data_IF_712367587430
#
_entry.id   IF_712367587430
#
_cell.length_a   1.000
_cell.length_b   1.000
_cell.length_c   1.000
_cell.angle_alpha   90.00
_cell.angle_beta   90.00
_cell.angle_gamma   90.00
#
_symmetry.space_group_name_H-M   'P 1'
#
loop_
_entity.id
_entity.type
_entity.pdbx_description
1 polymer ?
#
# COMPACT_ATOMS: atom_id res chain seq x y z
N UNK A 1 3.88 -9.70 -4.55
CA UNK A 1 2.53 -10.49 -5.59
C UNK A 1 3.28 -11.12 -6.75
N UNK A 2 3.76 -10.14 -7.52
CA UNK A 2 4.35 -10.35 -8.50
C UNK A 2 5.30 -11.06 -9.47
N UNK A 3 6.38 -11.79 -7.98
CA UNK A 3 6.86 -12.80 -8.56
C UNK A 3 6.37 -13.90 -8.34
N UNK A 4 5.75 -14.72 -7.81
CA UNK A 4 4.64 -15.40 -7.29
C UNK A 4 3.88 -15.50 -8.53
N UNK A 5 3.02 -14.62 -8.97
CA UNK A 5 2.75 -14.48 -10.66
C UNK A 5 3.85 -14.98 -11.59
N UNK A 6 4.65 -15.01 -11.49
CA UNK A 6 5.97 -14.81 -12.24
C UNK A 6 6.38 -16.68 -12.47
N UNK A 7 6.73 -16.74 -11.34
CA UNK A 7 6.63 -18.42 -11.02
C UNK A 7 6.36 -19.37 -11.27
N UNK A 8 4.68 -18.71 -11.23
CA UNK A 8 3.62 -20.13 -11.66
C UNK A 8 3.44 -19.89 -12.71
N UNK A 9 4.03 -18.74 -14.17
CA UNK A 9 3.81 -19.14 -15.11
C UNK A 9 5.08 -20.19 -15.79
N UNK A 10 5.51 -20.53 -15.03
CA UNK A 10 6.82 -21.73 -15.11
C UNK A 10 6.05 -22.78 -15.13
N UNK A 11 6.04 -24.01 -15.85
CA UNK A 11 5.24 -25.26 -15.61
C UNK A 11 6.01 -26.18 -14.86
N UNK A 12 7.18 -25.81 -14.77
CA UNK A 12 8.58 -27.04 -13.88
C UNK A 12 8.05 -26.56 -11.70
N UNK A 13 8.09 -25.02 -12.13
CA UNK A 13 7.58 -24.44 -10.53
C UNK A 13 6.15 -24.41 -10.15
N UNK A 14 5.30 -24.11 -11.00
CA UNK A 14 4.17 -24.53 -11.18
C UNK A 14 3.35 -26.00 -10.08
N UNK A 15 3.94 -26.43 -10.98
CA UNK A 15 4.25 -28.52 -10.57
C UNK A 15 4.60 -28.61 -9.30
N UNK A 16 5.64 -28.38 -8.75
CA UNK A 16 6.51 -28.10 -7.86
C UNK A 16 5.54 -28.07 -6.59
N UNK A 17 5.02 -26.76 -6.74
CA UNK A 17 4.27 -25.97 -6.00
C UNK A 17 2.84 -26.64 -5.83
N UNK A 18 2.54 -26.85 -6.64
CA UNK A 18 0.55 -27.36 -6.52
C UNK A 18 1.38 -29.30 -5.97
N UNK A 19 2.58 -30.02 -5.77
CA UNK A 19 2.91 -31.05 -5.57
C UNK A 19 2.97 -31.06 -4.16
N UNK A 20 3.70 -30.04 -3.60
CA UNK A 20 4.06 -29.51 -2.60
C UNK A 20 2.64 -29.38 -1.07
N UNK A 21 1.77 -28.42 -2.02
CA UNK A 21 0.65 -27.93 -1.41
C UNK A 21 -0.16 -29.14 -1.17
N UNK A 22 -0.66 -30.22 -2.52
CA UNK A 22 -0.96 -31.47 -1.97
C UNK A 22 -0.61 -32.46 -0.89
N UNK A 23 0.54 -32.49 -0.51
CA UNK A 23 0.98 -33.43 0.08
C UNK A 23 1.17 -32.83 1.86
N UNK A 24 0.82 -31.51 2.12
CA UNK A 24 0.72 -31.04 2.84
C UNK A 24 -0.97 -31.03 3.46
N UNK A 25 -1.76 -31.54 2.22
CA UNK A 25 -3.16 -30.77 2.83
C UNK A 25 -3.62 -29.76 2.54
N UNK A 26 -2.89 -28.94 1.65
CA UNK A 26 -3.73 -27.69 2.02
C UNK A 26 -4.54 -27.19 0.60
N UNK A 27 -5.80 -26.46 0.62
CA UNK A 27 -6.82 -26.71 -0.12
C UNK A 27 -6.77 -25.11 -1.13
N UNK A 28 -5.94 -24.08 -0.66
CA UNK A 28 -6.13 -22.83 -1.19
C UNK A 28 -4.99 -22.92 -2.01
N UNK A 29 -4.71 -21.85 -3.06
CA UNK A 29 -3.75 -21.43 -3.55
C UNK A 29 -2.34 -20.95 -2.63
N UNK A 30 -1.20 -21.29 -3.30
CA UNK A 30 -0.10 -20.65 -2.31
C UNK A 30 -0.02 -19.04 -2.52
N UNK A 31 -0.80 -17.76 -2.90
CA UNK A 31 -0.59 -17.16 -2.83
C UNK A 31 -1.48 -16.36 -1.16
N UNK A 32 -2.73 -17.48 -1.28
CA UNK A 32 -3.88 -17.00 0.36
C UNK A 32 -3.20 -17.57 1.15
N UNK A 33 -1.97 -18.47 0.64
CA UNK A 33 -1.06 -19.23 2.69
C UNK A 33 -0.08 -18.22 2.79
N UNK A 34 0.56 -17.25 1.98
CA UNK A 34 1.26 -16.06 1.78
C UNK A 34 0.59 -14.51 2.38
N UNK A 35 -0.62 -14.61 2.06
CA UNK A 35 -1.46 -13.51 2.92
C UNK A 35 -1.97 -13.62 3.70
N UNK A 36 -1.29 -15.12 4.63
CA UNK A 36 -2.38 -15.20 6.21
C UNK A 36 -1.42 -14.79 7.29
N UNK A 37 -0.15 -14.27 7.32
CA UNK A 37 0.30 -13.52 8.62
C UNK A 37 0.06 -12.01 8.33
N UNK A 38 -0.08 -11.56 7.30
CA UNK A 38 -0.51 -9.79 7.06
C UNK A 38 -2.33 -9.86 7.07
N UNK A 39 -2.87 -11.13 7.44
CA UNK A 39 -4.86 -11.01 7.95
C UNK A 39 -4.33 -11.13 9.09
N UNK A 40 -3.60 -11.73 9.59
CA UNK A 40 -3.81 -12.43 11.29
C UNK A 40 -2.96 -11.20 12.06
N UNK A 41 -2.20 -10.53 11.84
CA UNK A 41 -1.48 -9.20 12.66
C UNK A 41 -2.76 -8.46 13.03
N UNK A 42 -3.83 -8.31 11.26
CA UNK A 42 -4.74 -7.07 11.23
C UNK A 42 -5.90 -7.64 12.09
N UNK A 43 -6.25 -8.81 12.51
CA UNK A 43 -6.88 -9.15 13.23
C UNK A 43 -6.87 -8.91 14.94
N UNK A 44 -5.60 -9.03 15.46
CA UNK A 44 -5.59 -9.09 17.11
C UNK A 44 -6.33 -7.63 17.62
N UNK A 45 -6.37 -6.50 17.09
CA UNK A 45 -6.73 -6.04 17.83
C UNK A 45 -8.42 -5.85 17.94
N UNK A 46 -8.51 -6.52 16.72
CA UNK A 46 -10.37 -6.80 16.68
C UNK A 46 -10.71 -7.75 17.92
N UNK A 47 -9.80 -9.14 18.01
CA UNK A 47 -10.09 -9.54 18.86
C UNK A 47 -9.94 -9.58 19.71
N UNK A 48 -8.93 -8.37 20.39
CA UNK A 48 -8.72 -7.81 21.94
C UNK A 48 -9.99 -7.01 22.09
N UNK A 49 -10.31 -5.94 21.67
CA UNK A 49 -11.36 -5.69 21.14
C UNK A 49 -12.59 -6.06 21.93
N UNK A 50 -12.77 -7.55 21.17
CA UNK A 50 -14.36 -8.42 21.53
C UNK A 50 -14.45 -8.69 22.78
N UNK A 51 -12.99 -9.46 23.42
CA UNK A 51 -12.21 -9.90 24.56
C UNK A 51 -12.96 -8.44 25.81
N UNK A 52 -11.59 -7.49 25.59
CA UNK A 52 -12.40 -5.92 26.39
C UNK A 52 -13.78 -6.39 26.76
N UNK A 53 -14.77 -5.86 25.76
CA UNK A 53 -16.35 -5.35 25.19
C UNK A 53 -16.98 -6.92 26.58
N UNK A 54 -16.26 -8.08 26.61
CA UNK A 54 -16.85 -9.12 27.65
C UNK A 54 -16.09 -9.27 28.81
N UNK A 55 -15.05 -8.92 29.05
CA UNK A 55 -14.55 -9.35 30.03
C UNK A 55 -14.93 -8.48 31.08
N UNK A 56 -14.77 -8.93 32.70
CA UNK A 56 -15.10 -8.16 33.57
C UNK A 56 -14.43 -7.17 34.02
N UNK A 57 -14.56 -6.04 34.09
CA UNK A 57 -13.17 -4.82 34.32
C UNK A 57 -12.83 -4.98 35.76
N UNK A 58 -13.66 -5.88 36.41
CA UNK A 58 -12.91 -5.74 37.95
C UNK A 58 -11.79 -6.75 38.26
N UNK A 59 -12.17 -7.77 37.42
CA UNK A 59 -11.37 -8.81 37.23
C UNK A 59 -9.62 -8.47 37.03
N UNK A 60 -8.70 -9.22 37.91
CA UNK A 60 -7.15 -9.28 37.60
C UNK A 60 -6.99 -9.35 36.34
N UNK A 61 -5.95 -8.49 35.72
CA UNK A 61 -5.45 -8.64 34.52
C UNK A 61 -6.09 -7.82 33.44
N UNK A 62 -7.22 -7.33 33.58
CA UNK A 62 -8.02 -6.59 32.95
C UNK A 62 -7.06 -5.38 32.21
N UNK A 63 -6.02 -4.58 32.73
CA UNK A 63 -5.41 -3.73 31.97
C UNK A 63 -4.00 -4.44 31.45
N UNK A 64 -3.77 -5.09 31.50
CA UNK A 64 -2.99 -6.07 30.83
C UNK A 64 -3.49 -6.19 29.39
N UNK A 65 -4.97 -6.72 28.91
CA UNK A 65 -5.67 -6.64 27.95
C UNK A 65 -5.70 -5.34 27.28
N UNK A 66 -5.83 -4.42 28.06
CA UNK A 66 -6.16 -3.01 27.19
C UNK A 66 -5.26 -2.39 26.82
N UNK A 67 -3.35 -2.60 27.51
CA UNK A 67 -2.04 -2.57 26.96
C UNK A 67 -1.92 -3.15 25.50
N UNK A 68 -2.60 -4.44 25.57
CA UNK A 68 -2.61 -5.66 24.86
C UNK A 68 -2.84 -4.95 23.26
N UNK A 69 -4.62 -4.29 23.50
CA UNK A 69 -5.29 -3.85 22.31
C UNK A 69 -4.64 -2.37 21.91
N UNK A 70 -4.46 -1.54 22.76
CA UNK A 70 -3.15 -0.26 22.40
C UNK A 70 -2.08 -0.75 21.64
N UNK A 71 -1.36 -1.53 21.61
CA UNK A 71 -0.37 -2.12 21.54
C UNK A 71 -0.22 -2.48 20.08
N UNK A 72 -1.59 -3.36 19.85
CA UNK A 72 -1.75 -4.38 18.73
C UNK A 72 -2.66 -3.11 17.72
N UNK A 73 -3.19 -2.28 18.17
CA UNK A 73 -4.03 -1.16 17.45
C UNK A 73 -2.80 -0.11 16.62
N UNK A 74 -1.87 0.41 17.61
CA UNK A 74 -1.07 1.07 17.45
C UNK A 74 0.13 0.43 15.69
N UNK A 75 0.27 -1.03 15.93
CA UNK A 75 0.82 -1.84 15.11
C UNK A 75 -0.40 -1.89 13.68
N UNK A 76 -1.40 -2.20 13.83
CA UNK A 76 -2.40 -2.10 12.86
C UNK A 76 -2.49 -0.45 11.48
N UNK A 77 -2.31 0.27 12.95
CA UNK A 77 -1.84 1.83 12.27
C UNK A 77 -1.11 2.28 10.76
N UNK A 78 0.82 1.54 12.17
CA UNK A 78 1.83 1.52 11.43
C UNK A 78 1.71 0.81 10.06
N UNK A 79 1.33 -0.59 10.25
CA UNK A 79 1.07 -1.08 9.03
C UNK A 79 0.37 -0.64 7.76
N UNK A 80 -0.92 0.11 7.92
CA UNK A 80 -1.56 0.91 6.66
C UNK A 80 -0.71 2.15 6.41
N UNK A 81 -0.28 2.92 7.35
CA UNK A 81 0.63 4.31 7.15
C UNK A 81 1.72 3.45 6.05
N UNK A 82 2.50 2.18 6.56
CA UNK A 82 3.91 1.60 5.67
C UNK A 82 2.97 1.84 3.88
N UNK A 83 1.55 0.99 4.40
CA UNK A 83 1.13 1.04 3.18
C UNK A 83 1.12 2.05 2.32
N UNK A 84 0.55 2.65 2.63
CA UNK A 84 -0.02 4.29 2.19
C UNK A 84 0.86 4.86 1.83
N UNK A 85 2.38 4.70 2.68
CA UNK A 85 3.47 5.64 1.75
C UNK A 85 4.14 4.95 0.39
N UNK A 86 4.01 3.17 0.40
CA UNK A 86 4.52 2.64 -0.16
C UNK A 86 3.45 3.06 -1.88
N UNK A 87 1.94 3.55 -1.31
CA UNK A 87 1.71 3.37 -2.57
C UNK A 87 1.56 4.92 -3.39
N UNK A 88 2.23 5.94 -2.11
CA UNK A 88 2.31 7.30 -2.61
C UNK A 88 3.32 7.40 -3.28
N UNK A 89 4.70 6.19 -3.04
CA UNK A 89 5.74 6.55 -3.78
C UNK A 89 5.16 5.95 -4.48
N UNK A 90 4.82 4.52 -5.14
CA UNK A 90 4.47 4.43 -6.70
C UNK A 90 3.99 5.23 -7.64
N UNK A 91 3.01 5.77 -7.02
CA UNK A 91 2.36 6.86 -7.77
C UNK A 91 3.29 7.87 -8.49
N UNK A 92 4.12 8.58 -7.46
CA UNK A 92 5.31 9.16 -7.73
C UNK A 92 6.06 8.97 -8.85
N UNK A 93 6.54 7.46 -8.75
CA UNK A 93 6.99 6.50 -9.34
C UNK A 93 6.13 6.75 -11.54
N UNK A 94 5.23 6.48 -10.83
CA UNK A 94 3.92 6.67 -12.38
C UNK A 94 4.14 8.35 -12.56
N UNK A 95 4.05 9.26 -12.16
CA UNK A 95 4.05 10.48 -12.53
C UNK A 95 5.65 10.81 -12.91
N UNK A 96 6.78 10.61 -12.49
CA UNK A 96 8.09 10.64 -12.91
C UNK A 96 7.86 10.25 -14.34
N UNK A 97 7.40 8.99 -14.20
CA UNK A 97 7.68 8.09 -16.19
C UNK A 97 6.83 9.00 -17.27
N UNK A 98 6.11 9.54 -16.48
CA UNK A 98 4.95 9.87 -17.44
C UNK A 98 5.49 11.60 -17.96
N UNK A 99 6.45 12.20 -17.06
CA UNK A 99 7.22 13.45 -17.14
C UNK A 99 8.47 13.38 -18.44
N UNK A 100 8.28 14.15 -19.79
CA UNK A 100 8.97 14.30 -20.72
C UNK A 100 10.18 15.32 -21.08
N UNK A 101 11.25 15.18 -20.38
CA UNK A 101 12.38 16.20 -20.28
C UNK A 101 12.48 16.83 -18.71
N UNK A 102 11.99 15.71 -17.83
CA UNK A 102 12.31 16.62 -16.64
C UNK A 102 13.89 16.43 -16.44
N UNK A 103 14.39 17.27 -16.14
CA UNK A 103 15.92 17.43 -15.56
C UNK A 103 15.92 17.89 -14.17
N UNK A 104 15.28 17.98 -13.47
CA UNK A 104 15.06 18.15 -11.97
C UNK A 104 15.42 16.56 -11.22
N UNK A 105 15.60 16.48 -9.97
CA UNK A 105 16.13 14.95 -9.26
C UNK A 105 14.46 14.53 -8.75
N UNK A 106 14.72 13.27 -8.47
CA UNK A 106 14.02 12.32 -8.32
C UNK A 106 12.67 12.85 -7.29
N UNK A 107 11.57 12.64 -8.32
CA UNK A 107 10.26 13.10 -7.51
C UNK A 107 10.26 13.06 -6.02
N UNK A 108 10.61 11.96 -5.60
CA UNK A 108 11.13 11.15 -4.38
C UNK A 108 11.61 11.96 -3.37
N UNK A 109 12.30 12.96 -3.82
CA UNK A 109 13.31 14.12 -2.77
C UNK A 109 12.45 14.76 -2.60
N UNK A 110 11.53 15.35 -3.17
CA UNK A 110 10.49 16.63 -3.21
C UNK A 110 9.36 16.53 -2.05
N UNK A 111 9.23 15.58 -1.31
CA UNK A 111 8.22 14.71 -0.29
C UNK A 111 7.39 14.03 -0.60
N UNK A 112 6.53 14.01 0.25
CA UNK A 112 5.26 13.63 0.28
C UNK A 112 4.11 13.67 -0.82
N UNK A 113 3.38 13.20 -1.99
CA UNK A 113 2.70 13.58 -2.59
C UNK A 113 1.06 14.16 -1.72
N UNK A 114 0.98 15.33 -1.92
CA UNK A 114 -0.19 15.61 -1.08
C UNK A 114 -1.42 15.82 -1.95
N UNK A 115 -1.35 16.64 -3.05
CA UNK A 115 -2.72 16.45 -4.09
C UNK A 115 -2.13 16.49 -5.61
N UNK A 116 -3.13 16.15 -6.20
CA UNK A 116 -3.19 16.10 -7.74
C UNK A 116 -4.72 16.11 -8.18
N UNK A 117 -4.45 17.50 -9.35
CA UNK A 117 -5.21 17.82 -10.06
C UNK A 117 -5.61 18.83 -11.37
N UNK A 118 -6.22 19.02 -11.91
CA UNK A 118 -6.68 19.70 -13.08
C UNK A 118 -6.85 20.88 -12.99
N UNK A 119 -6.22 22.22 -13.89
CA UNK A 119 -6.98 23.55 -13.59
C UNK A 119 -6.77 24.20 -15.20
N UNK A 120 -7.87 25.29 -15.36
CA UNK A 120 -7.74 25.87 -16.39
C UNK A 120 -7.19 27.10 -16.32
N UNK A 121 -5.43 27.09 -16.56
CA UNK A 121 -5.15 28.44 -16.02
C UNK A 121 -5.26 29.73 -16.98
N UNK A 122 -5.10 30.94 -16.15
CA UNK A 122 -5.68 31.97 -17.35
C UNK A 122 -5.27 31.86 -18.29
N UNK A 123 -6.00 32.53 -19.63
CA UNK A 123 -5.09 32.44 -20.73
C UNK A 123 -5.05 31.25 -21.67
N UNK A 124 -4.91 30.20 -21.08
CA UNK A 124 -4.13 29.24 -21.45
C UNK A 124 -5.73 28.91 -22.17
N UNK A 125 -5.50 28.01 -23.66
CA UNK A 125 -6.08 26.98 -24.53
C UNK A 125 -6.25 25.61 -23.91
N UNK A 126 -5.32 24.99 -22.75
CA UNK A 126 -5.25 23.75 -22.87
C UNK A 126 -5.27 23.31 -21.11
N UNK A 127 -5.90 22.76 -20.34
CA UNK A 127 -6.14 21.96 -19.28
C UNK A 127 -4.29 21.84 -18.61
N UNK A 128 -4.29 22.05 -17.17
CA UNK A 128 -2.72 21.70 -16.94
C UNK A 128 -3.15 20.76 -15.56
N UNK A 129 -2.45 20.04 -15.66
CA UNK A 129 -2.18 19.34 -14.17
C UNK A 129 -1.22 19.83 -13.49
N UNK A 130 -1.96 19.51 -11.95
CA UNK A 130 -0.66 19.88 -10.86
C UNK A 130 -0.68 18.57 -10.08
N UNK A 131 0.22 18.57 -9.53
CA UNK A 131 0.93 17.73 -9.05
C UNK A 131 1.73 18.56 -7.30
N UNK A 132 0.76 18.86 -6.10
CA UNK A 132 1.55 19.59 -5.48
C UNK A 132 2.19 18.60 -4.50
N UNK A 133 3.84 18.72 -4.14
CA UNK A 133 4.22 17.76 -3.18
C UNK A 133 4.87 18.68 -2.23
N UNK A 134 5.29 18.04 -0.65
CA UNK A 134 5.49 19.10 0.62
C UNK A 134 6.44 20.11 0.12
N UNK A 135 7.31 20.24 -0.11
CA UNK A 135 8.34 20.96 -0.99
C UNK A 135 8.30 21.40 -2.44
N UNK A 136 7.37 20.92 -3.34
CA UNK A 136 7.16 21.33 -4.40
C UNK A 136 5.85 21.45 -5.34
N UNK A 137 5.55 22.87 -6.27
CA UNK A 137 4.19 22.35 -7.13
C UNK A 137 4.88 21.61 -8.48
N UNK A 138 4.58 20.93 -8.93
CA UNK A 138 4.75 20.40 -10.18
C UNK A 138 3.74 21.15 -11.14
N UNK A 139 3.57 21.67 -12.26
CA UNK A 139 2.81 21.89 -12.96
C UNK A 139 3.26 21.52 -14.35
N UNK A 140 2.56 20.81 -15.05
CA UNK A 140 2.53 20.16 -16.80
C UNK A 140 1.32 19.89 -17.62
N UNK A 141 1.65 20.49 -18.92
CA UNK A 141 0.75 20.22 -19.96
C UNK A 141 0.58 18.41 -20.58
N UNK A 142 -0.64 18.47 -20.62
CA UNK A 142 -0.71 16.69 -21.32
C UNK A 142 -0.54 17.34 -22.49
N UNK A 143 0.44 16.43 -23.37
CA UNK A 143 0.61 16.13 -24.86
C UNK A 143 -0.66 14.77 -25.19
N UNK A 144 -0.39 14.54 -26.54
CA UNK A 144 -1.63 13.59 -27.20
C UNK A 144 -1.19 11.92 -26.79
N UNK A 145 -0.30 12.05 -26.56
CA UNK A 145 0.24 10.54 -25.81
C UNK A 145 0.19 10.69 -24.46
N UNK A 146 -0.42 11.22 -23.58
CA UNK A 146 -0.87 10.87 -22.17
C UNK A 146 0.29 11.40 -21.22
N UNK A 147 2.20 11.30 -21.95
CA UNK A 147 3.08 12.17 -21.72
C UNK A 147 2.41 13.69 -21.43
N UNK A 148 3.47 14.26 -19.83
CA UNK A 148 3.35 15.42 -19.60
C UNK A 148 4.70 15.83 -19.80
N UNK A 149 4.72 17.52 -19.82
CA UNK A 149 5.42 18.13 -20.24
C UNK A 149 5.72 19.48 -19.10
#
# INVERSE_FOLDING_TARGET
MSILTELMRHEQSAKSFRERQAALGHSLPLGSYLLKPVQRILKYHLLLQNIVKTYDHEADGCDLIVDALSAMTNIAHHINDMKRRHEHAVRVQEIQSLLYGWQGEDLTTYGELCAEGTFRAYGAKALRHVFLFDKMLLITKKKEDGILS
#
